data_IF_564826544926
#
_entry.id   IF_564826544926
#
_cell.length_a   1.000
_cell.length_b   1.000
_cell.length_c   1.000
_cell.angle_alpha   90.00
_cell.angle_beta   90.00
_cell.angle_gamma   90.00
#
_symmetry.space_group_name_H-M   'P 1'
#
loop_
_entity.id
_entity.type
_entity.pdbx_description
1 polymer ?
#
# COMPACT_ATOMS: atom_id res chain seq x y z
N UNK A 1 16.17 -6.38 -26.32
CA UNK A 1 17.07 -5.96 -25.70
C UNK A 1 15.94 -4.56 -25.34
N UNK A 2 14.83 -4.94 -24.27
CA UNK A 2 14.14 -3.85 -23.70
C UNK A 2 14.32 -3.68 -22.50
N UNK A 3 14.14 -2.42 -22.15
CA UNK A 3 14.92 -1.55 -21.37
C UNK A 3 13.97 -2.10 -19.73
N UNK A 4 14.79 -2.19 -19.53
CA UNK A 4 14.32 -2.68 -17.46
C UNK A 4 13.57 -1.71 -16.70
N UNK A 5 13.23 -0.28 -16.87
CA UNK A 5 12.83 0.45 -16.37
C UNK A 5 11.47 1.07 -16.73
N UNK A 6 10.75 0.32 -17.79
CA UNK A 6 9.29 1.20 -17.66
C UNK A 6 8.07 0.47 -16.87
N UNK A 7 8.14 -0.84 -16.20
CA UNK A 7 7.19 -1.36 -15.26
C UNK A 7 6.81 -0.85 -14.04
N UNK A 8 6.89 0.05 -13.42
CA UNK A 8 6.85 0.48 -12.14
C UNK A 8 5.22 0.78 -12.09
N UNK A 9 4.45 0.13 -11.42
CA UNK A 9 3.09 0.31 -10.92
C UNK A 9 2.55 1.63 -10.55
N UNK A 10 3.26 2.37 -10.01
CA UNK A 10 3.62 3.66 -9.21
C UNK A 10 4.01 4.59 -10.40
N UNK A 11 4.37 4.41 -11.88
CA UNK A 11 4.38 5.05 -12.96
C UNK A 11 3.76 4.92 -13.76
N UNK A 12 2.41 3.83 -13.97
CA UNK A 12 1.65 3.90 -14.55
C UNK A 12 0.41 4.60 -13.96
N UNK A 13 0.16 5.06 -12.77
CA UNK A 13 -0.41 5.73 -11.39
C UNK A 13 -0.36 7.36 -12.32
N UNK A 14 -1.26 7.93 -12.89
CA UNK A 14 -1.55 9.76 -13.22
C UNK A 14 -0.61 10.63 -12.06
N UNK A 15 0.11 11.05 -11.93
CA UNK A 15 0.64 11.93 -11.16
C UNK A 15 -0.62 12.42 -9.75
N UNK A 16 -1.18 12.68 -10.62
CA UNK A 16 -2.77 13.17 -9.61
C UNK A 16 -3.45 12.62 -8.96
N UNK A 17 -3.83 11.33 -9.55
CA UNK A 17 -4.56 10.21 -8.98
C UNK A 17 -3.39 9.36 -7.56
N UNK A 18 -2.61 9.89 -7.65
CA UNK A 18 -1.60 8.79 -6.98
C UNK A 18 -1.71 8.95 -5.17
N UNK A 19 -2.34 9.96 -5.05
CA UNK A 19 -3.02 10.50 -3.87
C UNK A 19 -4.00 9.36 -3.71
N UNK A 20 -4.99 9.06 -4.33
CA UNK A 20 -5.88 8.22 -3.76
C UNK A 20 -5.41 6.55 -3.42
N UNK A 21 -4.39 6.18 -4.03
CA UNK A 21 -3.23 5.37 -3.91
C UNK A 21 -2.89 5.27 -2.07
N UNK A 22 -2.73 6.61 -1.73
CA UNK A 22 -1.83 6.49 -0.63
C UNK A 22 -3.00 6.73 0.56
N UNK A 23 -4.18 7.12 -0.21
CA UNK A 23 -5.30 7.35 1.02
C UNK A 23 -5.89 6.10 1.21
N UNK A 24 -6.02 5.17 0.67
CA UNK A 24 -6.62 4.10 0.56
C UNK A 24 -6.07 3.28 1.46
N UNK A 25 -6.84 2.14 2.79
CA UNK A 25 -6.70 1.62 3.06
C UNK A 25 -6.00 0.15 2.66
N UNK A 26 -6.55 -0.15 1.76
CA UNK A 26 -6.41 -1.53 0.96
C UNK A 26 -4.90 -1.94 0.90
N UNK A 27 -4.26 -0.65 -0.18
CA UNK A 27 -3.28 -0.06 -0.65
C UNK A 27 -2.37 -0.10 0.46
N UNK A 28 -2.36 -0.10 1.81
CA UNK A 28 -1.45 -0.29 2.69
C UNK A 28 -1.48 -1.36 3.05
N UNK A 29 -2.87 -2.17 3.29
CA UNK A 29 -3.15 -3.60 3.71
C UNK A 29 -2.38 -4.57 3.23
N UNK A 30 -2.13 -4.19 1.16
CA UNK A 30 -2.03 -5.15 0.46
C UNK A 30 -0.12 -5.26 0.32
N UNK A 31 0.82 -4.02 0.46
CA UNK A 31 1.90 -3.83 0.62
C UNK A 31 2.35 -4.30 2.40
N UNK A 32 2.03 -4.41 3.52
CA UNK A 32 1.78 -5.08 3.84
C UNK A 32 1.95 -6.53 4.28
N UNK A 33 0.81 -7.06 3.55
CA UNK A 33 0.86 -8.74 3.15
C UNK A 33 1.77 -9.02 2.26
N UNK A 34 2.27 -8.22 0.92
CA UNK A 34 3.26 -8.81 0.55
C UNK A 34 4.81 -9.24 0.75
N UNK A 35 4.85 -7.91 1.41
CA UNK A 35 6.13 -7.27 1.91
C UNK A 35 6.70 -7.71 3.32
N UNK A 36 5.37 -8.71 4.11
CA UNK A 36 5.79 -9.20 5.13
C UNK A 36 6.57 -10.85 4.76
N UNK A 37 5.26 -11.16 3.45
CA UNK A 37 5.07 -12.79 3.25
C UNK A 37 6.26 -12.84 2.68
N UNK A 38 6.47 -12.13 1.39
CA UNK A 38 7.62 -12.05 0.07
C UNK A 38 8.52 -11.60 0.36
N UNK A 39 8.95 -10.16 1.06
CA UNK A 39 9.46 -9.14 1.07
C UNK A 39 11.50 -9.51 1.42
N UNK A 40 11.44 -10.78 2.18
CA UNK A 40 12.82 -11.46 2.09
C UNK A 40 13.14 -12.79 1.74
N UNK A 41 12.17 -13.07 0.40
CA UNK A 41 12.07 -14.04 -0.02
C UNK A 41 13.26 -14.04 -1.09
N UNK A 42 14.40 -14.82 -1.50
CA UNK A 42 15.52 -14.78 -2.38
C UNK A 42 14.94 -16.08 -3.63
N UNK A 43 14.21 -16.41 -3.42
CA UNK A 43 13.32 -17.50 -4.52
C UNK A 43 13.11 -16.24 -6.49
N UNK A 44 14.49 -17.18 -7.11
CA UNK A 44 14.12 -16.65 -8.37
C UNK A 44 13.13 -16.80 -8.26
N UNK A 45 11.90 -16.44 -10.04
CA UNK A 45 11.19 -15.93 -10.20
C UNK A 45 11.09 -15.54 -12.08
N UNK A 46 10.59 -16.24 -12.94
CA UNK A 46 10.55 -15.41 -14.36
C UNK A 46 9.70 -14.32 -14.40
N UNK A 47 10.00 -13.19 -14.62
CA UNK A 47 8.85 -11.83 -14.55
C UNK A 47 9.30 -10.88 -15.90
N UNK A 48 8.50 -11.37 -17.19
CA UNK A 48 9.03 -10.49 -18.44
C UNK A 48 10.05 -10.67 -18.74
N UNK A 49 10.22 -12.13 -18.84
CA UNK A 49 11.54 -12.85 -19.66
C UNK A 49 12.77 -12.41 -18.66
N UNK A 50 12.90 -12.04 -17.76
CA UNK A 50 14.14 -11.57 -17.12
C UNK A 50 13.79 -12.81 -15.74
N UNK A 51 15.17 -13.17 -14.67
CA UNK A 51 14.91 -14.13 -14.01
C UNK A 51 15.51 -13.25 -12.59
N UNK A 52 14.59 -12.87 -12.05
CA UNK A 52 14.58 -11.88 -10.54
C UNK A 52 14.02 -12.75 -9.23
N UNK A 53 14.84 -11.66 -8.33
CA UNK A 53 14.07 -12.66 -7.21
C UNK A 53 12.62 -11.58 -7.08
N UNK A 54 11.39 -12.90 -5.86
CA UNK A 54 10.66 -12.33 -5.68
C UNK A 54 10.38 -10.78 -4.99
N UNK A 55 11.57 -10.66 -3.64
CA UNK A 55 11.79 -9.16 -3.39
C UNK A 55 12.18 -8.45 -3.82
N UNK A 56 12.69 -8.29 -5.14
CA UNK A 56 13.47 -7.26 -6.07
C UNK A 56 12.46 -6.84 -7.16
N UNK A 57 11.61 -8.06 -7.13
CA UNK A 57 10.17 -7.38 -8.47
C UNK A 57 9.02 -6.74 -7.14
N UNK A 58 8.72 -7.51 -6.24
CA UNK A 58 8.14 -6.41 -5.14
C UNK A 58 8.84 -4.86 -5.08
N UNK A 59 10.07 -4.71 -5.12
CA UNK A 59 10.52 -3.67 -4.18
C UNK A 59 10.64 -2.41 -5.82
N UNK A 60 11.09 -3.18 -7.26
CA UNK A 60 10.93 -2.73 -8.21
C UNK A 60 9.83 -2.40 -9.12
N UNK A 61 8.67 -3.08 -8.96
CA UNK A 61 7.24 -3.48 -9.32
C UNK A 61 6.65 -2.57 -8.97
N UNK A 62 6.11 -2.64 -7.08
CA UNK A 62 5.22 -2.58 -6.72
C UNK A 62 5.92 -1.32 -5.01
N UNK A 63 7.10 -1.02 -5.64
CA UNK A 63 7.70 -0.07 -4.38
C UNK A 63 7.92 -0.35 -2.88
N UNK A 64 7.35 -1.93 -2.57
CA UNK A 64 7.26 -2.38 -1.67
C UNK A 64 8.60 -2.15 -0.74
N UNK A 65 8.97 -1.99 0.68
CA UNK A 65 10.03 -2.08 1.00
C UNK A 65 9.58 -2.74 2.45
N UNK A 66 10.58 -3.21 2.64
CA UNK A 66 10.31 -4.31 4.01
C UNK A 66 10.80 -3.23 5.30
N UNK A 67 11.69 -2.17 5.45
CA UNK A 67 11.80 -1.54 5.72
C UNK A 67 11.08 -0.25 6.63
N UNK A 68 9.85 -0.81 5.89
CA UNK A 68 8.31 0.34 5.86
C UNK A 68 7.35 -0.43 6.36
N UNK A 69 7.78 -1.58 6.95
CA UNK A 69 6.35 -2.34 7.58
C UNK A 69 5.76 -1.74 9.19
N UNK A 70 7.09 -1.05 9.23
CA UNK A 70 6.34 -0.50 10.64
C UNK A 70 5.54 1.09 10.04
N UNK A 71 5.72 1.64 9.49
CA UNK A 71 4.97 2.69 8.76
C UNK A 71 3.45 2.04 8.47
N UNK A 72 3.68 1.00 7.61
CA UNK A 72 2.01 0.51 7.20
C UNK A 72 1.65 -0.22 8.75
N UNK A 73 1.97 -0.60 9.33
CA UNK A 73 1.12 -0.93 11.19
C UNK A 73 0.63 0.30 11.34
N UNK A 74 1.60 1.45 11.47
CA UNK A 74 1.08 2.46 12.45
C UNK A 74 -0.69 3.14 11.37
N UNK A 75 0.10 3.29 10.03
CA UNK A 75 -1.16 3.71 9.23
C UNK A 75 -2.59 2.91 9.28
N UNK A 76 -2.33 1.57 9.11
CA UNK A 76 -3.32 0.46 9.45
C UNK A 76 -4.51 0.64 10.60
N UNK A 77 -3.39 1.12 11.81
CA UNK A 77 -3.81 1.24 13.23
C UNK A 77 -4.87 2.97 13.02
N UNK A 78 -4.31 3.56 12.51
CA UNK A 78 -4.64 5.26 12.40
C UNK A 78 -5.94 4.84 12.05
N UNK A 79 -6.17 4.18 10.77
CA UNK A 79 -7.61 4.32 10.11
C UNK A 79 -8.35 3.92 10.78
N UNK A 80 -8.63 2.83 11.97
CA UNK A 80 -9.90 2.63 11.97
C UNK A 80 -10.17 3.78 13.24
N UNK A 81 -9.05 4.01 13.85
CA UNK A 81 -8.82 4.79 15.04
C UNK A 81 -9.71 6.19 14.89
N UNK A 82 -8.70 7.09 13.77
CA UNK A 82 -9.74 8.33 13.16
C UNK A 82 -11.33 7.95 12.42
N UNK A 83 -11.78 6.89 12.23
CA UNK A 83 -12.72 6.52 11.49
C UNK A 83 -13.38 6.32 12.65
N UNK A 84 -13.53 5.70 13.81
CA UNK A 84 -13.74 5.41 14.86
C UNK A 84 -14.42 6.76 15.50
N UNK A 85 -13.31 7.68 15.86
CA UNK A 85 -13.34 9.22 15.99
C UNK A 85 -14.10 9.93 15.99
N UNK A 86 -14.30 9.60 14.08
CA UNK A 86 -15.15 11.42 13.40
C UNK A 86 -16.59 10.46 13.50
N UNK A 87 -16.51 9.04 13.35
CA UNK A 87 -17.77 8.58 13.66
C UNK A 87 -18.67 8.91 15.08
N UNK A 88 -17.82 8.96 16.28
CA UNK A 88 -18.73 9.41 17.49
C UNK A 88 -19.08 10.96 17.65
N UNK A 89 -17.78 11.24 16.65
CA UNK A 89 -18.23 12.61 16.72
C UNK A 89 -19.20 13.23 16.17
N UNK A 90 -19.57 12.83 15.04
CA UNK A 90 -20.31 12.98 14.08
C UNK A 90 -22.42 12.71 14.51
N UNK A 91 -21.73 11.69 15.21
CA UNK A 91 -23.21 11.22 16.27
C UNK A 91 -23.24 12.06 17.44
N UNK A 92 -22.51 12.41 18.10
CA UNK A 92 -22.80 13.11 19.54
C UNK A 92 -22.74 14.77 18.73
N UNK A 93 -22.39 15.31 17.47
CA UNK A 93 -22.43 16.97 16.94
C UNK A 93 -23.40 16.75 15.93
N UNK A 94 -23.91 15.82 15.50
CA UNK A 94 -25.00 15.92 14.69
C UNK A 94 -26.49 15.23 14.83
N UNK A 95 -26.38 15.12 15.93
CA UNK A 95 -27.42 14.11 16.95
C UNK A 95 -29.01 15.00 16.41
N UNK A 96 -29.30 14.85 14.72
CA UNK A 96 -30.21 15.77 14.42
C UNK A 96 -32.01 14.85 15.52
N UNK A 97 -31.90 13.43 16.40
CA UNK A 97 -32.50 13.39 16.92
C UNK A 97 -32.62 14.15 18.08
N UNK A 98 -33.12 15.34 17.85
CA UNK A 98 -33.62 16.51 19.00
C UNK A 98 -35.25 16.25 18.50
N UNK A 99 -36.02 15.23 18.36
CA UNK A 99 -37.22 15.41 18.58
C UNK A 99 -37.74 14.90 19.73
#
# INVERSE_FOLDING_TARGET
MYSSRAYSFAQQIPKWWVWCYWTCPTSWSLNGLLTSQYGDINKEIMVFGELKTVSSFLQDYYGFHHDRLGVVAVVLIAFPVIYASLFAYCIGRLNFQRR
#
